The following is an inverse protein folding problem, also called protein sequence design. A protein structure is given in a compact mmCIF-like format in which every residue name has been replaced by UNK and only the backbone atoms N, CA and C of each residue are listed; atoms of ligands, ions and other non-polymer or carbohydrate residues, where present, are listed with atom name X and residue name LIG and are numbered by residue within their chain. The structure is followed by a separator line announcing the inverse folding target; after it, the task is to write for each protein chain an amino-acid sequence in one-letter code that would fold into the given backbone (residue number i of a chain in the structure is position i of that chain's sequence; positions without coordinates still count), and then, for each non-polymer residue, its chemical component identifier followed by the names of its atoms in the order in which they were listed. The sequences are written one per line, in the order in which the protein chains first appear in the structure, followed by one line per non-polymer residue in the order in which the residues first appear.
data_IF_877203205170
#
_entry.id   IF_877203205170
#
_cell.length_a   1.000
_cell.length_b   1.000
_cell.length_c   1.000
_cell.angle_alpha   90.00
_cell.angle_beta   90.00
_cell.angle_gamma   90.00
#
_symmetry.space_group_name_H-M   'P 1'
#
loop_
_entity.id
_entity.type
_entity.pdbx_description
1 polymer ?
#
# COMPACT_ATOMS: atom_id res chain seq x y z
N UNK A 1 -5.51 16.00 22.43
CA UNK A 1 -4.46 15.69 21.64
C UNK A 1 -4.76 15.76 19.94
N UNK A 2 -3.45 16.76 19.75
CA UNK A 2 -3.41 16.68 18.05
C UNK A 2 -3.12 15.31 17.47
N UNK A 3 -4.44 14.91 16.64
CA UNK A 3 -4.10 13.85 15.94
C UNK A 3 -3.18 13.55 15.17
N UNK A 4 -2.48 12.29 14.94
CA UNK A 4 -0.78 12.46 14.51
C UNK A 4 -1.51 11.34 12.99
N UNK A 5 -2.16 12.34 11.64
CA UNK A 5 -2.50 11.34 10.57
C UNK A 5 -1.10 11.49 9.93
N UNK A 6 -0.91 10.21 9.54
CA UNK A 6 -0.01 10.06 8.62
C UNK A 6 -0.33 9.98 7.36
N UNK A 7 -0.05 10.17 6.08
CA UNK A 7 -0.49 9.87 4.61
C UNK A 7 0.01 8.60 4.61
N UNK A 8 -0.99 7.47 3.96
CA UNK A 8 -0.87 6.05 3.80
C UNK A 8 -0.66 5.62 2.25
N UNK A 9 0.36 5.31 1.94
CA UNK A 9 0.67 4.64 0.35
C UNK A 9 0.36 3.16 0.33
N UNK A 10 -0.52 2.39 -0.32
CA UNK A 10 -0.78 0.86 -0.43
C UNK A 10 -0.04 0.29 -1.94
N UNK A 11 0.52 -0.65 -2.03
CA UNK A 11 0.97 -1.43 -3.46
C UNK A 11 0.06 -2.42 -3.14
N UNK A 12 0.58 -3.25 -4.14
CA UNK A 12 0.17 -4.39 -4.94
C UNK A 12 0.59 -5.47 -4.60
N UNK A 13 -0.18 -7.01 -4.66
CA UNK A 13 0.31 -8.17 -4.16
C UNK A 13 1.41 -9.20 -5.30
N UNK A 14 1.77 -7.85 -6.00
CA UNK A 14 2.90 -8.16 -6.76
C UNK A 14 4.28 -7.78 -6.05
N UNK A 15 5.27 -8.13 -7.07
CA UNK A 15 6.61 -7.51 -7.07
C UNK A 15 6.98 -5.76 -7.24
N UNK A 16 7.05 -5.56 -6.36
CA UNK A 16 7.06 -3.66 -6.04
C UNK A 16 8.41 -2.71 -6.01
N UNK A 17 8.87 -1.77 -6.98
CA UNK A 17 10.47 -0.99 -6.84
C UNK A 17 9.35 0.23 -6.58
N UNK A 18 9.78 0.56 -5.33
CA UNK A 18 9.10 1.64 -4.75
C UNK A 18 9.86 3.01 -4.31
N UNK A 19 10.18 4.11 -4.55
CA UNK A 19 10.87 5.30 -4.25
C UNK A 19 10.17 6.15 -3.46
N UNK A 20 9.91 5.70 -1.66
CA UNK A 20 9.09 6.37 -0.88
C UNK A 20 9.87 7.45 -0.45
N UNK A 21 9.28 8.56 -1.15
CA UNK A 21 9.88 9.75 -1.07
C UNK A 21 8.88 11.04 -0.34
N UNK A 22 7.90 10.51 -0.14
CA UNK A 22 6.53 11.53 0.29
C UNK A 22 7.08 11.84 2.26
N UNK A 23 6.97 12.78 2.56
CA UNK A 23 7.43 13.37 4.35
C UNK A 23 6.42 12.19 4.95
N UNK A 24 6.44 11.97 6.03
CA UNK A 24 5.83 11.48 7.21
C UNK A 24 4.59 10.97 6.38
N UNK A 25 5.04 9.75 6.02
CA UNK A 25 4.02 8.85 5.24
C UNK A 25 4.14 6.94 5.55
N UNK A 26 3.35 6.82 5.55
CA UNK A 26 3.97 5.01 5.46
C UNK A 26 3.36 4.07 4.38
N UNK A 27 4.68 3.42 3.87
CA UNK A 27 3.97 2.60 2.31
C UNK A 27 3.99 1.54 2.72
N UNK A 28 2.95 0.43 2.55
CA UNK A 28 2.52 -0.57 2.44
C UNK A 28 2.81 -1.14 1.49
N UNK A 29 3.92 -2.14 1.31
CA UNK A 29 4.44 -3.09 0.00
C UNK A 29 3.23 -4.34 -0.47
N UNK A 30 2.25 -5.05 1.13
CA UNK A 30 1.24 -5.83 1.01
C UNK A 30 1.94 -7.31 0.76
N UNK A 31 1.75 -7.36 -0.73
CA UNK A 31 2.41 -8.87 -0.97
C UNK A 31 3.26 -8.92 -2.36
N UNK A 32 4.25 -10.44 -2.27
CA UNK A 32 5.34 -9.82 -2.93
C UNK A 32 6.43 -9.52 -2.55
N UNK A 33 7.70 -9.80 -3.15
CA UNK A 33 9.25 -9.73 -3.01
C UNK A 33 9.20 -7.91 -3.02
N UNK A 34 9.35 -7.16 -2.45
CA UNK A 34 9.10 -5.41 -2.88
C UNK A 34 10.37 -5.08 -2.63
N UNK A 35 10.85 -3.73 -2.91
CA UNK A 35 12.28 -3.26 -2.74
C UNK A 35 11.32 -1.44 -2.89
N UNK A 36 11.74 -1.11 -1.34
CA UNK A 36 11.05 -0.19 -1.02
C UNK A 36 12.39 0.84 -0.40
N UNK A 37 12.54 1.42 -1.51
CA UNK A 37 13.68 2.30 -1.45
C UNK A 37 13.90 3.99 -0.75
N UNK A 38 14.23 4.33 0.47
CA UNK A 38 13.35 5.85 0.81
C UNK A 38 14.43 7.01 -0.13
N UNK A 39 13.89 7.75 -0.59
CA UNK A 39 14.52 9.01 -1.66
C UNK A 39 13.69 10.50 -0.86
N UNK A 40 14.70 10.77 0.27
CA UNK A 40 13.92 11.95 0.56
C UNK A 40 14.79 11.95 1.54
N UNK A 41 15.54 13.48 1.91
CA UNK A 41 16.48 14.03 3.15
C UNK A 41 16.18 14.86 3.76
N UNK A 42 14.72 15.10 3.98
CA UNK A 42 14.66 16.17 5.03
C UNK A 42 13.73 15.38 6.21
N UNK A 43 12.83 14.59 6.15
CA UNK A 43 11.54 14.06 6.87
C UNK A 43 11.78 12.26 6.97
N UNK A 44 11.23 12.25 7.73
CA UNK A 44 11.33 10.18 8.04
C UNK A 44 9.79 9.81 6.98
N UNK A 45 10.71 8.54 6.44
CA UNK A 45 9.64 7.50 5.68
C UNK A 45 9.65 6.19 6.55
N UNK A 46 8.05 5.69 6.18
CA UNK A 46 7.95 4.48 6.91
C UNK A 46 7.59 3.16 5.85
N UNK A 47 8.13 2.55 6.18
CA UNK A 47 8.37 1.00 5.23
C UNK A 47 7.94 -0.20 5.93
N UNK A 48 6.59 -0.65 5.61
CA UNK A 48 5.97 -1.95 6.13
C UNK A 48 6.40 -2.80 4.42
N UNK A 49 7.01 -3.97 4.42
CA UNK A 49 6.93 -4.62 3.29
C UNK A 49 5.74 -5.83 3.44
N UNK A 50 5.71 -6.28 4.23
CA UNK A 50 3.82 -7.58 4.33
C UNK A 50 5.04 -8.54 3.86
N UNK A 51 3.84 -9.33 2.81
CA UNK A 51 4.09 -10.86 2.57
C UNK A 51 5.26 -10.98 1.37
N UNK A 52 6.64 -11.66 1.77
CA UNK A 52 7.57 -11.72 0.94
C UNK A 52 8.87 -11.74 0.97
N UNK A 53 9.66 -11.92 0.52
CA UNK A 53 10.89 -11.82 0.75
C UNK A 53 11.39 -9.99 0.56
N UNK A 54 11.33 -8.99 1.27
CA UNK A 54 11.41 -7.52 0.91
C UNK A 54 12.56 -6.95 1.03
N UNK A 55 13.06 -6.07 0.22
CA UNK A 55 14.02 -5.08 0.33
C UNK A 55 13.76 -4.02 0.72
N UNK A 56 14.40 -3.59 2.28
CA UNK A 56 14.77 -2.16 2.16
C UNK A 56 15.81 -1.16 2.13
N UNK A 57 16.09 -0.03 1.39
CA UNK A 57 16.67 0.73 0.91
C UNK A 57 17.24 2.04 1.81
N UNK A 58 18.02 2.21 2.89
CA UNK A 58 17.52 3.61 3.31
C UNK A 58 18.17 4.50 3.11
N UNK A 59 18.00 5.78 2.25
CA UNK A 59 18.63 7.12 2.29
C UNK A 59 19.14 8.30 2.69
N UNK A 60 19.35 9.04 2.55
CA UNK A 60 19.86 10.57 3.36
C UNK A 60 18.51 10.96 4.66
N UNK A 61 17.15 10.83 4.85
CA UNK A 61 16.88 10.73 5.72
C UNK A 61 16.38 9.89 6.72
N UNK A 62 15.50 9.79 7.53
CA UNK A 62 15.19 8.39 8.57
C UNK A 62 14.27 7.28 7.43
N UNK A 63 14.32 6.33 7.81
CA UNK A 63 13.61 5.20 7.59
C UNK A 63 13.40 4.27 8.58
N UNK A 64 11.85 4.25 8.78
CA UNK A 64 11.59 3.27 9.96
C UNK A 64 11.46 2.20 9.07
N UNK A 65 11.54 0.91 9.26
CA UNK A 65 11.06 -0.54 8.96
C UNK A 65 10.61 -1.09 9.79
N UNK A 66 9.25 -1.92 9.23
CA UNK A 66 8.41 -2.29 10.26
C UNK A 66 7.82 -3.33 9.31
N UNK A 67 8.27 -4.59 9.06
CA UNK A 67 7.67 -5.64 8.84
C UNK A 67 6.87 -6.59 9.50
N UNK A 68 5.43 -7.04 8.71
CA UNK A 68 4.55 -7.61 8.93
C UNK A 68 3.84 -8.71 8.29
N UNK A 69 4.84 -9.15 7.40
CA UNK A 69 3.79 -10.13 6.58
C UNK A 69 4.63 -11.22 6.72
N UNK A 70 6.02 -11.21 7.11
CA UNK A 70 6.89 -12.44 7.18
C UNK A 70 7.69 -12.40 5.47
N UNK A 71 8.59 -13.50 5.87
CA UNK A 71 9.44 -14.18 4.59
C UNK A 71 11.12 -14.21 4.86
N UNK A 72 11.55 -13.74 4.26
CA UNK A 72 13.33 -13.69 4.27
C UNK A 72 13.74 -12.08 3.85
N UNK A 73 13.42 -11.10 4.60
CA UNK A 73 13.95 -9.94 4.42
C UNK A 73 15.23 -9.21 4.25
N UNK A 74 15.10 -8.30 3.75
CA UNK A 74 17.14 -7.91 3.99
C UNK A 74 16.73 -6.06 4.19
N UNK A 75 17.88 -5.50 4.80
CA UNK A 75 17.96 -4.12 4.48
C UNK A 75 19.29 -3.87 3.63
N UNK A 76 19.20 -3.16 2.75
CA UNK A 76 20.62 -2.48 2.12
C UNK A 76 20.75 -1.36 2.05
N UNK A 77 22.10 -1.38 2.74
CA UNK A 77 23.13 -0.21 3.02
C UNK A 77 24.12 -0.06 2.28
N UNK A 78 23.83 -0.63 1.15
CA UNK A 78 24.41 0.48 0.15
C UNK A 78 24.64 1.74 -0.36
N UNK A 79 23.86 2.59 -0.07
CA UNK A 79 23.32 3.71 -0.60
C UNK A 79 23.16 4.60 1.26
N UNK A 80 23.23 3.84 1.73
CA UNK A 80 23.58 4.42 3.34
C UNK A 80 24.55 4.69 4.03
N UNK A 81 25.73 3.63 3.48
CA UNK A 81 27.49 3.81 3.99
C UNK A 81 27.77 3.88 3.06
N UNK A 82 28.79 4.36 3.61
CA UNK A 82 30.23 4.92 2.42
C UNK A 82 31.51 4.89 3.16
N UNK A 83 32.22 4.12 2.53
CA UNK A 83 33.72 4.05 2.90
C UNK A 83 34.35 5.76 3.64
N UNK A 84 34.37 5.00 4.98
CA UNK A 84 35.06 6.17 6.03
C UNK A 84 33.83 6.84 7.07
N UNK A 85 32.69 6.69 6.60
CA UNK A 85 31.52 7.14 7.60
C UNK A 85 31.56 7.11 8.87
N UNK A 86 31.12 8.11 9.71
CA UNK A 86 30.76 7.70 10.78
C UNK A 86 29.52 7.06 11.04
N UNK A 87 29.61 5.78 11.41
CA UNK A 87 28.28 4.89 11.58
C UNK A 87 28.27 4.09 13.18
N UNK A 88 27.28 4.31 13.99
CA UNK A 88 26.70 3.59 15.08
C UNK A 88 25.61 3.08 14.95
N UNK A 89 25.14 1.43 15.89
CA UNK A 89 24.38 1.11 15.72
C UNK A 89 24.09 1.26 17.24
N UNK A 90 23.06 1.31 17.46
CA UNK A 90 22.67 1.16 18.94
C UNK A 90 20.80 0.78 19.61
N UNK A 91 20.18 0.98 20.54
CA UNK A 91 18.74 0.30 20.46
C UNK A 91 17.74 1.82 21.23
N UNK A 92 16.59 1.59 20.89
CA UNK A 92 15.41 2.27 21.27
C UNK A 92 14.23 1.73 21.96
N UNK A 93 13.94 2.74 23.17
CA UNK A 93 12.92 1.92 24.28
C UNK A 93 13.39 0.54 24.79
N UNK A 94 14.50 1.02 25.59
CA UNK A 94 14.74 -0.34 26.53
C UNK A 94 15.26 -1.68 25.44
N UNK A 95 15.95 -1.50 24.40
CA UNK A 95 15.69 -2.63 23.35
C UNK A 95 15.24 -2.93 22.48
N UNK A 96 13.45 -2.00 22.28
CA UNK A 96 12.52 -2.70 21.66
C UNK A 96 12.67 -2.39 19.96
N UNK A 97 13.60 -1.06 19.55
CA UNK A 97 13.86 -0.74 18.28
C UNK A 97 15.26 -1.16 18.33
N UNK A 98 15.58 -1.46 16.90
CA UNK A 98 17.26 -1.24 16.51
C UNK A 98 17.32 0.00 15.77
N UNK A 99 18.65 0.55 16.16
CA UNK A 99 18.19 1.80 14.94
C UNK A 99 20.27 1.74 14.61
N UNK A 100 20.00 2.38 13.36
CA UNK A 100 21.49 2.51 12.83
C UNK A 100 21.70 3.88 12.56
N UNK A 101 22.68 4.70 12.84
CA UNK A 101 22.76 6.06 12.55
C UNK A 101 24.40 6.37 11.74
N UNK A 102 24.01 6.78 10.82
CA UNK A 102 25.15 7.72 10.25
C UNK A 102 25.45 9.13 10.41
N UNK A 103 26.29 9.59 11.14
CA UNK A 103 26.75 10.63 11.88
C UNK A 103 26.97 11.62 10.61
N UNK A 104 28.16 11.04 9.49
CA UNK A 104 28.65 11.53 8.46
C UNK A 104 27.51 12.56 7.74
N UNK A 105 26.46 11.74 7.41
CA UNK A 105 25.66 12.59 6.49
C UNK A 105 23.78 12.79 7.22
N UNK A 106 24.30 12.21 8.55
CA UNK A 106 22.91 12.79 9.38
C UNK A 106 21.55 12.08 9.05
N UNK A 107 22.02 10.88 8.56
CA UNK A 107 20.56 10.03 8.27
C UNK A 107 20.72 8.77 9.50
N UNK A 108 19.28 7.70 9.21
CA UNK A 108 19.01 6.76 10.26
C UNK A 108 18.14 5.75 9.85
N UNK A 109 18.57 4.62 10.26
CA UNK A 109 17.30 3.55 10.14
C UNK A 109 16.92 2.93 11.36
N UNK A 110 15.80 3.14 11.78
CA UNK A 110 15.05 1.93 12.56
C UNK A 110 14.62 0.87 12.07
N UNK A 111 14.37 -0.17 12.60
CA UNK A 111 13.83 -1.46 12.55
C UNK A 111 13.41 -1.66 13.70
N UNK A 112 11.70 -1.39 13.18
CA UNK A 112 10.69 -1.45 14.44
C UNK A 112 10.85 -2.91 15.37
N UNK A 113 11.01 -4.12 14.63
CA UNK A 113 10.39 -5.37 15.34
C UNK A 113 11.38 -6.08 14.96
N UNK A 114 12.67 -6.19 15.02
CA UNK A 114 14.10 -6.21 14.94
C UNK A 114 14.10 -7.98 15.76
N UNK A 115 13.68 -8.13 16.87
CA UNK A 115 13.50 -8.96 17.56
C UNK A 115 12.32 -9.84 17.48
N UNK A 116 10.87 -9.85 16.46
CA UNK A 116 10.02 -10.80 16.75
C UNK A 116 10.29 -11.73 15.28
N UNK A 117 10.20 -13.10 16.02
CA UNK A 117 10.82 -14.47 15.46
C UNK A 117 9.92 -14.42 13.89
N UNK A 118 8.43 -13.68 14.25
CA UNK A 118 7.94 -13.89 12.78
C UNK A 118 8.14 -13.11 11.31
N UNK A 119 8.12 -11.89 12.20
CA UNK A 119 8.00 -10.53 10.97
C UNK A 119 9.70 -10.06 11.63
N UNK A 120 10.45 -10.21 12.44
CA UNK A 120 11.76 -9.42 11.45
C UNK A 120 12.45 -8.99 10.60
N UNK A 121 12.89 -8.22 10.32
CA UNK A 121 13.97 -8.50 9.02
C UNK A 121 15.19 -9.45 9.24
N UNK A 122 15.49 -10.67 8.70
CA UNK A 122 16.82 -10.93 8.70
C UNK A 122 18.09 -10.63 7.86
N UNK A 123 18.91 -9.85 7.32
CA UNK A 123 19.69 -9.91 6.52
C UNK A 123 19.51 -8.13 6.88
N UNK A 124 21.03 -7.88 6.98
CA UNK A 124 21.70 -6.31 6.48
C UNK A 124 22.57 -6.98 5.79
N UNK A 125 22.70 -5.56 4.24
CA UNK A 125 23.50 -6.17 3.09
C UNK A 125 24.11 -4.94 3.03
N UNK A 126 25.66 -4.72 3.14
CA UNK A 126 26.82 -3.82 2.91
C UNK A 126 27.33 -3.98 1.81
N UNK A 127 27.47 -3.64 0.59
CA UNK A 127 27.85 -3.81 -0.90
C UNK A 127 27.94 -5.40 -0.66
N UNK A 128 29.05 -5.89 -1.00
CA UNK A 128 29.01 -7.86 -1.08
C UNK A 128 28.93 -8.23 0.16
N UNK A 129 29.09 -7.63 1.32
CA UNK A 129 29.05 -8.05 2.92
C UNK A 129 27.40 -8.57 3.28
N UNK A 130 27.16 -9.33 3.74
CA UNK A 130 25.96 -9.98 4.36
C UNK A 130 26.17 -10.14 5.75
N UNK A 131 25.06 -9.43 7.24
CA UNK A 131 25.50 -9.97 8.12
C UNK A 131 23.73 -10.09 8.60
N UNK A 132 23.44 -11.00 10.00
CA UNK A 132 22.10 -11.45 9.98
C UNK A 132 21.57 -10.72 11.33
N UNK A 133 20.58 -10.40 11.38
CA UNK A 133 20.00 -9.57 13.03
C UNK A 133 20.55 -10.44 13.83
N UNK A 134 19.64 -11.42 13.68
CA UNK A 134 20.39 -12.83 14.89
C UNK A 134 21.62 -12.50 15.79
N UNK A 135 22.71 -12.43 14.97
CA UNK A 135 23.60 -11.95 15.23
C UNK A 135 24.00 -10.69 16.42
N UNK A 136 23.25 -9.65 16.20
CA UNK A 136 22.92 -8.06 17.18
C UNK A 136 21.97 -8.81 18.19
N UNK A 137 21.02 -9.68 17.83
CA UNK A 137 20.35 -9.71 18.78
C UNK A 137 20.74 -10.48 20.33
N UNK A 138 22.20 -11.75 19.96
CA UNK A 138 22.89 -12.66 20.11
C UNK A 138 23.82 -11.48 21.70
N UNK A 139 24.85 -10.73 20.53
CA UNK A 139 25.55 -9.45 21.44
C UNK A 139 24.82 -8.87 22.54
N UNK A 140 23.68 -7.95 22.08
CA UNK A 140 23.05 -7.31 23.07
C UNK A 140 22.66 -7.75 24.14
N UNK A 141 21.47 -9.29 24.09
CA UNK A 141 21.36 -10.22 24.85
C UNK A 141 22.50 -10.61 26.10
N UNK A 142 23.89 -10.85 25.37
CA UNK A 142 24.84 -10.85 26.25
C UNK A 142 25.60 -9.85 27.22
N UNK A 143 25.52 -8.69 26.22
CA UNK A 143 25.83 -7.23 26.98
C UNK A 143 24.93 -5.99 26.44
N UNK A 144 24.03 -5.65 27.36
CA UNK A 144 23.20 -4.74 26.88
C UNK A 144 23.82 -3.33 26.76
N UNK A 145 25.27 -3.44 27.00
CA UNK A 145 25.97 -2.01 27.26
C UNK A 145 26.38 -1.79 25.68
N UNK A 146 26.42 -3.08 25.19
CA UNK A 146 27.58 -2.92 23.95
C UNK A 146 27.15 -1.99 22.92
N UNK A 147 25.38 -1.99 22.96
CA UNK A 147 24.77 -0.69 21.77
C UNK A 147 24.11 0.18 23.16
N UNK A 148 24.58 1.78 22.78
CA UNK A 148 24.05 2.54 23.78
C UNK A 148 22.13 2.68 23.19
N UNK A 149 21.32 2.32 24.43
CA UNK A 149 19.68 2.53 24.33
C UNK A 149 19.86 4.02 24.66
N UNK A 150 18.66 4.49 23.40
CA UNK A 150 18.70 6.20 23.39
C UNK A 150 16.73 5.90 23.57
N UNK A 151 16.55 6.91 24.27
CA UNK A 151 15.06 7.61 24.83
C UNK A 151 14.04 8.46 22.92
N UNK A 152 13.35 7.93 22.73
CA UNK A 152 12.92 8.40 21.89
C UNK A 152 13.19 10.36 21.39
N UNK A 153 12.86 11.14 22.71
CA UNK A 153 13.40 12.25 22.61
C UNK A 153 14.67 12.33 22.36
N UNK A 154 15.80 11.86 22.51
CA UNK A 154 16.97 11.90 22.16
C UNK A 154 17.05 12.39 20.58
N UNK A 155 16.20 11.96 19.85
CA UNK A 155 16.48 11.50 18.53
C UNK A 155 16.41 12.92 17.49
N UNK A 156 15.29 14.01 18.63
CA UNK A 156 15.23 15.22 18.31
C UNK A 156 16.48 15.70 18.38
N UNK A 157 17.09 15.70 19.86
CA UNK A 157 18.40 16.33 19.73
C UNK A 157 19.53 15.99 19.43
N UNK A 158 19.71 15.03 18.97
CA UNK A 158 21.30 13.91 18.58
C UNK A 158 21.31 14.31 17.12
N UNK A 159 19.90 15.07 16.43
CA UNK A 159 20.24 14.76 14.68
C UNK A 159 19.70 16.42 14.59
N UNK A 160 20.35 17.80 15.63
CA UNK A 160 19.16 18.94 15.15
C UNK A 160 18.27 19.17 15.07
N UNK A 161 17.23 18.22 15.86
CA UNK A 161 15.75 18.59 15.44
C UNK A 161 15.02 17.85 14.01
N UNK A 162 16.00 17.30 13.46
CA UNK A 162 15.71 16.60 11.99
C UNK A 162 14.42 15.69 12.48
N UNK A 163 14.73 14.76 13.28
CA UNK A 163 13.65 14.04 13.44
C UNK A 163 12.94 13.85 14.79
N UNK A 164 12.64 15.04 15.01
CA UNK A 164 11.58 15.49 15.82
C UNK A 164 10.31 14.44 15.66
N UNK A 165 9.85 14.64 14.19
CA UNK A 165 8.79 14.29 14.51
C UNK A 165 8.52 13.05 14.86
N UNK A 166 9.28 12.11 15.14
CA UNK A 166 9.31 10.56 15.41
C UNK A 166 9.93 10.30 16.81
N UNK A 167 10.18 11.84 17.33
CA UNK A 167 10.93 11.92 18.69
C UNK A 167 9.73 11.97 19.99
N UNK A 168 8.78 11.73 19.54
CA UNK A 168 7.65 11.61 20.77
C UNK A 168 6.69 9.62 20.58
N UNK A 169 7.22 9.20 21.66
CA UNK A 169 7.29 8.04 21.98
C UNK A 169 5.74 7.48 21.46
N UNK A 170 4.50 7.70 21.93
CA UNK A 170 3.13 7.73 22.11
C UNK A 170 3.19 7.87 20.17
N UNK A 171 3.14 8.58 19.54
CA UNK A 171 3.58 9.06 18.38
C UNK A 171 4.09 8.32 17.39
N UNK A 172 5.32 7.54 17.41
CA UNK A 172 5.64 6.19 16.79
C UNK A 172 5.29 4.99 17.10
N UNK A 173 4.59 4.78 18.21
CA UNK A 173 4.21 3.56 18.54
C UNK A 173 2.19 3.64 17.93
N UNK A 174 1.80 4.82 17.52
CA UNK A 174 0.45 4.94 17.38
C UNK A 174 0.80 4.75 15.72
N UNK A 175 2.09 4.77 14.87
CA UNK A 175 2.57 4.65 14.08
C UNK A 175 2.85 3.16 14.05
N UNK A 176 3.21 2.53 14.63
CA UNK A 176 3.75 1.07 14.28
C UNK A 176 2.55 0.50 14.98
N UNK A 177 1.62 1.04 15.62
CA UNK A 177 -0.21 0.28 15.58
C UNK A 177 -1.45 0.59 14.22
N UNK A 178 -0.79 1.42 13.49
CA UNK A 178 -1.37 1.86 11.74
C UNK A 178 -0.72 0.33 11.84
N UNK A 179 0.43 -0.22 11.23
CA UNK A 179 0.68 -1.09 10.52
C UNK A 179 0.22 -2.26 11.05
N UNK A 180 0.08 -2.25 12.29
CA UNK A 180 -0.26 -3.48 13.00
C UNK A 180 -1.77 -4.19 12.88
N UNK A 181 -2.28 -2.69 12.19
CA UNK A 181 -4.02 -2.48 11.79
C UNK A 181 -3.91 -2.63 10.65
N UNK A 182 -2.71 -2.96 9.82
CA UNK A 182 -2.93 -3.06 8.75
C UNK A 182 -3.30 -4.43 8.00
N UNK A 183 -3.86 -5.09 8.73
CA UNK A 183 -4.90 -6.18 8.65
C UNK A 183 -6.30 -5.06 8.40
N UNK A 184 -6.78 -4.34 7.25
CA UNK A 184 -6.84 -3.33 7.14
C UNK A 184 -8.55 -4.14 6.10
N UNK A 185 -8.46 -5.53 6.35
CA UNK A 185 -9.15 -6.61 5.73
C UNK A 185 -10.33 -5.49 5.49
N UNK A 186 -11.29 -5.28 6.12
CA UNK A 186 -12.08 -4.65 6.00
C UNK A 186 -12.64 -3.61 5.00
N UNK A 187 -11.54 -2.46 5.36
CA UNK A 187 -11.15 -1.54 4.25
C UNK A 187 -10.69 -2.20 2.74
N UNK A 188 -9.63 -2.84 2.85
CA UNK A 188 -9.08 -3.06 1.57
C UNK A 188 -10.39 -4.33 0.51
N UNK A 189 -10.72 -5.12 1.51
CA UNK A 189 -12.22 -5.84 1.22
C UNK A 189 -13.06 -5.08 0.86
N UNK A 190 -13.85 -3.86 1.15
CA UNK A 190 -14.92 -3.27 0.95
C UNK A 190 -14.85 -3.08 -0.51
N UNK A 191 -13.21 -2.16 -0.45
CA UNK A 191 -12.50 -1.48 -2.09
C UNK A 191 -12.38 -2.98 -3.10
N UNK A 192 -12.18 -4.06 -2.57
CA UNK A 192 -12.31 -5.25 -3.85
C UNK A 192 -13.65 -5.29 -4.21
N UNK A 193 -14.63 -5.29 -2.92
CA UNK A 193 -15.54 -5.82 -3.39
C UNK A 193 -16.24 -4.61 -4.27
N UNK A 194 -16.01 -3.32 -4.56
CA UNK A 194 -16.36 -2.29 -5.53
C UNK A 194 -15.63 -2.29 -6.98
N UNK A 195 -14.19 -2.68 -6.43
CA UNK A 195 -13.78 -3.46 -7.80
C UNK A 195 -14.16 -4.54 -8.56
N UNK A 196 -14.28 -5.49 -7.86
CA UNK A 196 -15.80 -6.46 -8.32
C UNK A 196 -16.75 -6.35 -9.01
N UNK A 197 -17.61 -4.94 -8.51
CA UNK A 197 -18.75 -4.74 -8.66
C UNK A 197 -18.43 -3.96 -10.00
N UNK A 198 -17.59 -3.21 -10.22
CA UNK A 198 -16.89 -2.35 -11.67
C UNK A 198 -16.99 -3.16 -12.84
N UNK A 199 -15.96 -4.19 -12.38
CA UNK A 199 -15.46 -5.32 -13.44
C UNK A 199 -16.69 -6.05 -14.05
N UNK A 200 -17.81 -6.28 -12.74
CA UNK A 200 -18.60 -7.21 -13.97
C UNK A 200 -19.61 -6.28 -14.04
N UNK A 201 -19.64 -5.04 -13.85
CA UNK A 201 -20.76 -3.89 -14.46
C UNK A 201 -20.57 -3.62 -15.83
N UNK A 202 -19.02 -3.78 -15.72
CA UNK A 202 -18.36 -3.18 -16.96
C UNK A 202 -18.16 -4.29 -18.03
N UNK A 203 -17.68 -5.61 -17.58
CA UNK A 203 -17.65 -6.86 -18.57
C UNK A 203 -18.69 -7.71 -18.96
N UNK A 204 -19.73 -7.43 -17.89
CA UNK A 204 -20.84 -8.01 -17.88
C UNK A 204 -20.64 -10.27 -17.62
N UNK A 205 -20.41 -10.35 -16.49
CA UNK A 205 -19.73 -11.54 -15.81
C UNK A 205 -18.89 -11.27 -14.72
N UNK A 206 -19.77 -12.58 -13.97
CA UNK A 206 -19.03 -12.73 -12.46
C UNK A 206 -17.31 -12.31 -12.65
N UNK A 207 -16.94 -11.88 -11.29
CA UNK A 207 -15.45 -11.91 -11.20
C UNK A 207 -15.11 -12.81 -11.05
N UNK A 208 -14.01 -13.62 -11.46
CA UNK A 208 -13.59 -14.44 -11.28
C UNK A 208 -12.09 -14.17 -10.50
N UNK A 209 -11.30 -14.92 -9.59
CA UNK A 209 -10.56 -14.36 -9.07
C UNK A 209 -9.02 -13.99 -9.39
N UNK A 210 -9.02 -14.62 -10.62
CA UNK A 210 -7.34 -13.92 -11.45
C UNK A 210 -7.88 -12.47 -12.06
N UNK A 211 -9.31 -12.61 -12.60
CA UNK A 211 -9.62 -10.96 -12.85
C UNK A 211 -9.34 -10.18 -11.71
N UNK A 212 -10.40 -10.84 -10.77
CA UNK A 212 -10.47 -9.66 -9.08
C UNK A 212 -9.18 -9.26 -9.08
N UNK A 213 -8.52 -9.50 -8.51
CA UNK A 213 -7.03 -10.04 -8.46
C UNK A 213 -6.18 -8.51 -9.51
N UNK A 214 -6.42 -9.01 -10.68
CA UNK A 214 -5.60 -8.20 -11.79
C UNK A 214 -6.27 -6.48 -12.26
N UNK A 215 -7.54 -6.65 -11.56
CA UNK A 215 -8.37 -5.14 -11.50
C UNK A 215 -8.29 -4.65 -10.23
N UNK A 216 -8.18 -5.36 -9.39
CA UNK A 216 -7.53 -4.30 -8.01
C UNK A 216 -5.85 -4.40 -7.93
N UNK A 217 -5.21 -5.00 -8.40
CA UNK A 217 -3.81 -4.43 -8.33
C UNK A 217 -3.31 -3.42 -9.35
N UNK A 218 -4.63 -3.14 -10.53
CA UNK A 218 -4.15 -1.65 -10.92
C UNK A 218 -5.32 -0.62 -10.78
N UNK A 219 -6.23 -1.16 -9.64
CA UNK A 219 -6.94 0.03 -8.81
C UNK A 219 -6.06 0.71 -7.69
N UNK A 220 -4.70 -0.37 -6.99
CA UNK A 220 -3.93 0.15 -6.52
C UNK A 220 -2.65 1.07 -6.89
N UNK A 221 -2.56 0.79 -8.25
CA UNK A 221 -1.22 1.08 -8.85
C UNK A 221 -1.87 2.36 -9.54
N UNK A 222 -3.22 2.90 -9.71
CA UNK A 222 -3.47 3.95 -10.08
C UNK A 222 -3.41 4.70 -8.65
N UNK A 223 -3.73 4.52 -7.41
CA UNK A 223 -3.66 5.64 -6.84
C UNK A 223 -5.18 5.08 -5.52
N UNK A 224 -6.09 4.60 -6.12
CA UNK A 224 -7.22 4.18 -5.83
C UNK A 224 -8.61 4.74 -6.74
N UNK A 225 -8.19 5.02 -7.52
CA UNK A 225 -9.28 6.21 -7.94
C UNK A 225 -9.67 4.94 -9.29
N UNK A 226 -11.19 5.06 -8.68
CA UNK A 226 -12.16 4.39 -9.68
C UNK A 226 -12.67 5.07 -10.98
N UNK A 227 -12.41 5.99 -11.32
CA UNK A 227 -12.89 6.82 -12.42
C UNK A 227 -11.58 6.50 -13.63
N UNK A 228 -10.43 6.46 -12.85
CA UNK A 228 -9.77 5.68 -13.50
C UNK A 228 -9.64 4.13 -14.35
N UNK A 229 -9.77 3.35 -12.94
CA UNK A 229 -10.67 2.13 -13.48
C UNK A 229 -11.66 1.79 -14.09
N UNK A 230 -12.52 2.50 -13.96
CA UNK A 230 -13.69 2.46 -15.10
C UNK A 230 -13.37 2.95 -16.01
N UNK A 231 -12.49 3.57 -16.82
CA UNK A 231 -11.85 3.89 -18.40
C UNK A 231 -11.05 2.91 -18.37
N UNK A 232 -10.27 2.15 -17.34
CA UNK A 232 -9.03 1.41 -18.19
C UNK A 232 -10.56 0.12 -18.78
N UNK A 233 -11.79 -0.36 -17.67
CA UNK A 233 -12.34 -1.52 -18.32
C UNK A 233 -13.03 -0.91 -19.15
N UNK A 234 -13.61 -0.15 -19.58
CA UNK A 234 -14.04 0.72 -20.86
C UNK A 234 -13.28 0.72 -21.73
N UNK A 235 -11.89 0.71 -22.03
CA UNK A 235 -11.40 0.98 -22.93
C UNK A 235 -10.82 -0.86 -23.12
N UNK A 236 -11.13 -1.69 -22.47
CA UNK A 236 -10.22 -3.09 -22.37
C UNK A 236 -10.70 -3.61 -23.51
N UNK A 237 -9.89 -4.50 -23.99
CA UNK A 237 -10.24 -5.52 -25.33
C UNK A 237 -11.62 -6.33 -24.87
N UNK A 238 -12.14 -6.75 -24.20
CA UNK A 238 -13.01 -7.30 -23.88
C UNK A 238 -14.44 -6.57 -23.89
N UNK A 239 -14.40 -5.21 -23.14
CA UNK A 239 -15.12 -4.61 -23.17
C UNK A 239 -16.23 -3.68 -25.10
N UNK A 240 -14.75 -3.52 -25.21
CA UNK A 240 -15.16 -3.71 -27.04
C UNK A 240 -15.38 -4.12 -27.85
N UNK A 241 -15.14 -5.36 -27.68
CA UNK A 241 -15.17 -6.43 -28.73
C UNK A 241 -16.87 -6.93 -28.30
N UNK A 242 -17.05 -6.61 -27.02
CA UNK A 242 -18.61 -7.21 -26.40
C UNK A 242 -19.77 -6.18 -26.71
N UNK A 243 -19.53 -5.03 -26.28
CA UNK A 243 -20.33 -3.88 -26.68
C UNK A 243 -20.36 -2.84 -27.07
N UNK A 244 -18.88 -2.98 -28.06
CA UNK A 244 -18.47 -1.48 -28.63
C UNK A 244 -17.69 -0.59 -28.12
N UNK A 245 -17.21 0.20 -29.12
CA UNK A 245 -16.72 1.16 -28.20
C UNK A 245 -17.29 2.66 -27.54
N UNK A 246 -17.31 2.62 -26.50
CA UNK A 246 -18.30 3.41 -25.51
C UNK A 246 -17.64 4.96 -25.79
N UNK A 247 -17.34 5.51 -26.56
CA UNK A 247 -16.90 6.86 -27.00
C UNK A 247 -17.33 7.07 -28.10
N UNK A 248 -17.47 6.28 -28.88
CA UNK A 248 -18.01 6.34 -30.38
C UNK A 248 -19.57 5.92 -30.85
N UNK A 249 -19.80 5.20 -29.94
CA UNK A 249 -21.40 5.00 -29.80
C UNK A 249 -22.81 6.37 -29.27
N UNK A 250 -23.78 6.34 -29.21
CA UNK A 250 -24.49 7.23 -28.80
C UNK A 250 -24.70 7.37 -27.86
N UNK A 251 -25.20 8.24 -27.00
CA UNK A 251 -25.23 8.26 -25.25
C UNK A 251 -26.55 7.39 -24.62
N UNK A 252 -27.68 7.37 -25.53
CA UNK A 252 -28.78 6.07 -25.64
C UNK A 252 -28.27 5.00 -26.00
N UNK A 253 -27.11 4.53 -26.74
CA UNK A 253 -26.94 3.33 -27.25
C UNK A 253 -26.26 2.60 -25.94
N UNK A 254 -25.41 3.16 -25.37
CA UNK A 254 -24.54 3.18 -24.39
C UNK A 254 -25.66 2.86 -22.63
N UNK A 255 -25.96 3.95 -22.39
CA UNK A 255 -27.32 3.55 -21.70
C UNK A 255 -27.82 2.16 -21.65
N UNK A 256 -28.01 1.96 -22.93
CA UNK A 256 -28.92 0.66 -22.96
C UNK A 256 -27.94 -0.46 -22.66
N UNK A 257 -26.85 -0.62 -23.09
CA UNK A 257 -25.91 -1.31 -22.62
C UNK A 257 -25.54 -1.78 -21.02
N UNK A 258 -25.83 -0.67 -20.56
CA UNK A 258 -25.03 -0.71 -18.92
C UNK A 258 -26.80 -1.07 -18.31
N UNK A 259 -27.84 -0.90 -18.96
CA UNK A 259 -29.08 -1.70 -18.03
C UNK A 259 -29.27 -2.45 -18.48
N UNK A 260 -28.80 -3.19 -19.64
CA UNK A 260 -28.47 -4.58 -19.97
C UNK A 260 -27.60 -5.80 -19.08
N UNK A 261 -26.47 -4.86 -19.48
CA UNK A 261 -25.42 -5.84 -18.37
C UNK A 261 -25.26 -5.49 -16.84
N UNK A 262 -25.22 -4.48 -16.82
CA UNK A 262 -25.43 -4.28 -15.16
C UNK A 262 -27.20 -4.88 -14.46
N UNK A 263 -27.96 -4.44 -14.66
CA UNK A 263 -29.19 -4.41 -14.48
C UNK A 263 -29.78 -6.06 -14.97
N UNK A 264 -29.70 -6.59 -16.14
CA UNK A 264 -30.31 -7.68 -16.36
C UNK A 264 -31.96 -7.55 -17.17
N UNK A 265 -31.91 -6.07 -17.57
CA UNK A 265 -33.13 -5.51 -17.78
C UNK A 265 -32.92 -4.43 -18.63
N UNK A 266 -34.19 -4.34 -19.75
CA UNK A 266 -34.03 -2.77 -20.28
C UNK A 266 -34.46 -1.51 -19.45
N UNK A 267 -33.97 -0.34 -19.95
CA UNK A 267 -34.14 0.79 -19.64
C UNK A 267 -35.46 1.08 -19.25
N UNK A 268 -36.35 1.92 -18.48
CA UNK A 268 -37.77 2.07 -18.25
C UNK A 268 -37.58 3.50 -18.96
N UNK A 269 -38.31 4.37 -19.92
CA UNK A 269 -37.94 5.65 -20.45
C UNK A 269 -37.51 6.74 -19.67
N UNK A 270 -38.09 7.05 -18.10
CA UNK A 270 -37.58 7.81 -17.42
C UNK A 270 -35.89 7.75 -16.77
N UNK A 271 -35.58 6.76 -16.99
CA UNK A 271 -34.24 6.24 -16.48
C UNK A 271 -33.42 6.41 -17.45
N UNK A 272 -33.56 6.05 -18.70
CA UNK A 272 -32.89 5.91 -20.29
C UNK A 272 -32.78 7.20 -20.56
N UNK A 273 -33.83 8.81 -20.24
CA UNK A 273 -33.70 9.92 -20.02
C UNK A 273 -32.93 10.86 -19.59
N UNK A 274 -32.72 10.05 -18.34
CA UNK A 274 -32.22 10.93 -17.29
C UNK A 274 -30.66 10.65 -17.55
N UNK A 275 -29.91 9.25 -17.65
CA UNK A 275 -28.79 9.13 -17.94
C UNK A 275 -28.18 9.64 -19.29
N UNK A 276 -28.64 9.54 -20.11
CA UNK A 276 -28.79 9.99 -21.58
C UNK A 276 -28.55 11.42 -21.55
N UNK A 277 -29.48 12.11 -20.58
CA UNK A 277 -29.34 13.61 -20.39
C UNK A 277 -27.93 14.08 -19.63
N UNK A 278 -27.71 13.27 -18.55
CA UNK A 278 -26.39 13.84 -17.79
C UNK A 278 -25.49 13.34 -18.85
N UNK A 279 -25.17 12.38 -19.56
CA UNK A 279 -24.29 11.95 -21.11
C UNK A 279 -23.71 13.39 -21.85
N UNK A 280 -25.14 13.62 -22.22
CA UNK A 280 -25.52 14.77 -23.65
C UNK A 280 -24.97 16.07 -22.69
N UNK A 281 -24.84 16.51 -21.63
CA UNK A 281 -24.79 17.99 -21.17
C UNK A 281 -23.41 17.71 -20.52
N UNK A 282 -22.70 16.64 -20.54
CA UNK A 282 -21.26 16.32 -19.79
C UNK A 282 -21.13 16.41 -18.34
N UNK A 283 -22.21 16.09 -17.67
CA UNK A 283 -22.69 16.65 -16.19
C UNK A 283 -22.17 14.99 -15.72
N UNK A 284 -22.03 14.25 -16.20
CA UNK A 284 -21.07 12.94 -15.65
C UNK A 284 -20.29 12.48 -17.54
N UNK A 285 -19.31 11.74 -17.07
CA UNK A 285 -18.52 10.91 -18.00
C UNK A 285 -19.36 9.54 -18.26
N UNK A 286 -18.98 8.95 -19.23
CA UNK A 286 -19.29 7.33 -19.56
C UNK A 286 -18.77 6.53 -18.19
N UNK A 287 -17.38 6.65 -18.02
CA UNK A 287 -16.56 6.45 -16.46
C UNK A 287 -17.58 6.36 -15.30
N UNK A 288 -18.16 7.98 -14.90
CA UNK A 288 -18.89 8.09 -14.51
C UNK A 288 -20.43 7.55 -14.26
N UNK A 289 -20.99 6.80 -15.39
CA UNK A 289 -21.96 6.30 -15.22
C UNK A 289 -21.90 5.12 -15.08
N UNK A 290 -20.91 4.01 -15.39
CA UNK A 290 -20.61 2.74 -15.11
C UNK A 290 -20.35 2.89 -14.04
N UNK A 291 -19.72 3.51 -13.08
CA UNK A 291 -19.61 3.80 -11.69
C UNK A 291 -20.90 3.94 -11.29
N UNK A 292 -21.79 4.98 -11.60
CA UNK A 292 -23.09 5.20 -10.85
C UNK A 292 -23.83 3.89 -10.70
N UNK A 293 -23.88 2.93 -11.79
CA UNK A 293 -24.50 2.03 -12.73
C UNK A 293 -24.13 0.94 -11.78
N UNK A 294 -22.58 0.62 -11.17
CA UNK A 294 -21.89 -0.34 -10.60
C UNK A 294 -22.44 -0.16 -8.76
N UNK A 295 -22.22 0.93 -8.35
CA UNK A 295 -22.84 1.32 -7.43
C UNK A 295 -23.96 1.25 -7.43
N UNK A 296 -24.91 0.96 -7.86
CA UNK A 296 -26.63 1.22 -7.61
C UNK A 296 -27.18 -0.17 -6.86
N UNK A 297 -27.91 0.31 -5.91
CA UNK A 297 -28.31 -0.80 -4.86
C UNK A 297 -28.93 -1.91 -5.83
N UNK A 298 -29.63 -2.14 -6.60
CA UNK A 298 -30.15 -3.39 -7.80
C UNK A 298 -28.65 -4.49 -7.91
N UNK A 299 -27.40 -3.16 -8.51
CA UNK A 299 -26.10 -4.15 -8.92
C UNK A 299 -25.80 -4.91 -7.81
N UNK A 300 -25.79 -3.97 -6.43
CA UNK A 300 -25.38 -4.50 -5.11
C UNK A 300 -25.30 -5.38 -4.64
N UNK A 301 -27.08 -5.80 -4.73
CA UNK A 301 -27.11 -6.88 -4.41
C UNK A 301 -27.32 -8.37 -5.07
N UNK A 302 -27.14 -8.00 -6.56
CA UNK A 302 -26.78 -8.99 -7.57
C UNK A 302 -25.08 -9.42 -7.42
N UNK A 303 -24.17 -9.16 -6.79
CA UNK A 303 -22.82 -9.15 -6.71
C UNK A 303 -22.98 -9.59 -5.48
N UNK A 304 -23.96 -9.57 -4.54
CA UNK A 304 -24.51 -10.04 -3.05
C UNK A 304 -23.06 -11.20 -2.65
N UNK A 305 -22.55 -11.88 -3.88
CA UNK A 305 -21.56 -12.84 -3.40
C UNK A 305 -20.02 -12.60 -3.30
N UNK A 306 -19.94 -10.92 -3.46
CA UNK A 306 -18.38 -10.63 -3.49
C UNK A 306 -18.33 -10.27 -1.89
N UNK A 307 -19.35 -10.32 -1.10
CA UNK A 307 -19.30 -9.85 0.53
C UNK A 307 -18.47 -11.45 1.08
N UNK A 308 -18.13 -12.47 0.30
CA UNK A 308 -17.08 -13.63 0.72
C UNK A 308 -16.50 -13.62 0.04
N UNK A 309 -15.84 -12.69 -0.75
CA UNK A 309 -14.18 -11.77 -0.76
C UNK A 309 -13.49 -11.82 0.45
N UNK A 310 -12.10 -12.68 0.86
CA UNK A 310 -11.42 -12.43 1.26
C UNK A 310 -9.82 -12.38 1.01
N UNK A 311 -8.96 -11.40 2.09
CA UNK A 311 -7.75 -11.24 1.84
C UNK A 311 -7.14 -12.64 1.83
N UNK A 312 -6.35 -13.55 1.33
CA UNK A 312 -5.80 -14.48 1.76
C UNK A 312 -4.28 -14.29 2.27
N UNK A 313 -3.65 -12.97 1.82
CA UNK A 313 -2.60 -12.68 2.50
C UNK A 313 -2.08 -11.36 1.40
N UNK A 314 -1.30 -10.00 1.36
CA UNK A 314 -0.50 -9.34 0.81
C UNK A 314 -1.28 -8.72 -0.41
N UNK A 315 -3.00 -8.39 0.30
CA UNK A 315 -3.63 -7.73 -1.24
C UNK A 315 -3.89 -8.77 -2.25
N UNK A 316 -3.64 -10.35 -1.97
CA UNK A 316 -4.14 -10.52 -2.89
C UNK A 316 -5.77 -11.61 -2.49
N UNK A 317 -6.48 -11.49 -3.16
CA UNK A 317 -8.16 -11.75 -2.83
C UNK A 317 -8.41 -13.15 -3.58
N UNK A 318 -9.47 -14.01 -2.16
CA UNK A 318 -9.75 -15.44 -2.89
C UNK A 318 -11.23 -15.31 -2.44
N UNK A 319 -12.04 -16.31 -2.66
CA UNK A 319 -13.30 -16.66 -2.37
C UNK A 319 -13.43 -17.61 -0.97
N UNK A 320 -14.06 -17.54 0.16
CA UNK A 320 -14.01 -17.66 1.16
C UNK A 320 -15.25 -19.54 0.74
#
# INVERSE_FOLDING_TARGET
MVEFTLTEYFKTSAHDVVDVGVPNSITYGLGGNDRLKANTDAVFVVAAGGWGDDTYVPGEGLMVVADHGGGYDAIELSEFLSAGDNTKAGTIDGGKHLILINQTTQSAVIIANWRDANYKVEELRIGDEVTYIDQFVQIIDQDPTIFPDMKFSDLATAFDGKFAAVADKAKFEAMLGLIDSHDLAATLQAEAQGVGRLYEAGLNRMADIAGLNFWYDAYMDWGRDKITLARAIIDSAEFQQSFGNAYTQSAESYVNVLYLNVLGRKSDAAGAFYWTDLLNKGALSREGVLMAFSDSAENMAQSAYLAGIVDAGGGEWAFS
#
